data_IF_362689129837
#
_entry.id   IF_362689129837
#
_cell.length_a   1.000
_cell.length_b   1.000
_cell.length_c   1.000
_cell.angle_alpha   90.00
_cell.angle_beta   90.00
_cell.angle_gamma   90.00
#
_symmetry.space_group_name_H-M   'P 1'
#
loop_
_entity.id
_entity.type
_entity.pdbx_description
1 polymer ?
#
# COMPACT_ATOMS: atom_id res chain seq x y z
N UNK A 1 -56.79 -39.18 -25.12
CA UNK A 1 -57.27 -39.61 -26.46
C UNK A 1 -56.16 -38.87 -27.18
N UNK A 2 -55.22 -39.25 -28.02
CA UNK A 2 -54.95 -38.56 -29.47
C UNK A 2 -56.39 -39.01 -30.53
N UNK A 3 -55.78 -38.65 -31.52
CA UNK A 3 -55.12 -37.29 -32.43
C UNK A 3 -55.74 -36.33 -33.57
N UNK A 4 -54.99 -35.92 -34.27
CA UNK A 4 -55.07 -35.60 -35.52
C UNK A 4 -53.77 -34.23 -36.09
N UNK A 5 -52.80 -34.05 -36.52
CA UNK A 5 -52.53 -34.69 -38.16
C UNK A 5 -53.10 -33.09 -39.13
N UNK A 6 -52.40 -32.33 -39.72
CA UNK A 6 -50.90 -32.98 -40.67
C UNK A 6 -50.19 -31.68 -41.64
N UNK A 7 -49.36 -31.50 -41.83
CA UNK A 7 -49.01 -30.88 -42.61
C UNK A 7 -48.28 -29.07 -42.53
N UNK A 8 -47.56 -28.38 -43.31
CA UNK A 8 -46.09 -28.77 -43.73
C UNK A 8 -44.82 -27.47 -43.60
N UNK A 9 -43.70 -27.55 -43.49
CA UNK A 9 -42.31 -27.57 -44.55
C UNK A 9 -40.96 -27.65 -44.18
N UNK A 10 -40.79 -28.70 -45.03
CA UNK A 10 -39.38 -28.64 -45.33
C UNK A 10 -38.21 -27.60 -45.84
N UNK A 11 -37.31 -27.24 -44.71
CA UNK A 11 -36.31 -27.40 -45.84
C UNK A 11 -34.46 -26.25 -44.68
N UNK A 12 -33.86 -27.70 -44.76
CA UNK A 12 -32.26 -27.45 -44.57
C UNK A 12 -31.63 -26.44 -43.73
N UNK A 13 -30.97 -27.03 -42.69
CA UNK A 13 -30.12 -27.06 -42.42
C UNK A 13 -28.82 -28.04 -42.82
N UNK A 14 -27.45 -27.87 -42.57
CA UNK A 14 -25.95 -28.13 -43.31
C UNK A 14 -26.11 -27.17 -44.19
N UNK A 15 -24.81 -25.87 -44.48
CA UNK A 15 -24.39 -25.54 -45.15
C UNK A 15 -23.34 -24.73 -44.40
N UNK A 16 -22.53 -25.11 -44.17
CA UNK A 16 -20.75 -24.38 -44.06
C UNK A 16 -20.47 -23.39 -42.38
N UNK A 17 -20.33 -24.31 -41.72
CA UNK A 17 -18.97 -23.67 -40.40
C UNK A 17 -17.57 -23.81 -41.11
N UNK A 18 -17.20 -24.23 -42.22
CA UNK A 18 -16.53 -24.95 -43.26
C UNK A 18 -15.91 -23.15 -44.36
N UNK A 19 -16.63 -22.63 -44.19
CA UNK A 19 -16.51 -21.02 -45.21
C UNK A 19 -15.82 -19.79 -44.18
N UNK A 20 -16.22 -20.14 -42.52
CA UNK A 20 -15.54 -18.88 -41.93
C UNK A 20 -14.20 -19.84 -41.39
N UNK A 21 -13.61 -20.50 -41.46
CA UNK A 21 -12.08 -21.11 -41.41
C UNK A 21 -11.41 -20.46 -42.18
N UNK A 22 -12.04 -20.70 -43.70
CA UNK A 22 -10.68 -20.13 -44.32
C UNK A 22 -10.67 -18.99 -45.06
N UNK A 23 -11.46 -18.49 -43.97
CA UNK A 23 -11.11 -16.64 -44.66
C UNK A 23 -10.33 -16.07 -42.92
N UNK A 24 -10.00 -16.83 -42.34
CA UNK A 24 -9.33 -16.17 -41.39
C UNK A 24 -7.43 -17.05 -41.30
N UNK A 25 -7.98 -17.76 -42.32
CA UNK A 25 -6.18 -17.98 -42.04
C UNK A 25 -5.26 -18.12 -43.14
N UNK A 26 -5.72 -16.40 -44.21
CA UNK A 26 -5.07 -16.31 -45.54
C UNK A 26 -4.73 -14.73 -45.76
N UNK A 27 -4.92 -14.30 -43.79
CA UNK A 27 -4.61 -12.67 -44.07
C UNK A 27 -3.07 -12.57 -43.18
N UNK A 28 -2.80 -13.18 -42.18
CA UNK A 28 -2.02 -13.05 -40.94
C UNK A 28 -0.82 -13.98 -41.41
N UNK A 29 0.86 -13.08 -42.33
CA UNK A 29 1.73 -12.96 -42.65
C UNK A 29 2.84 -13.27 -43.71
N UNK A 30 2.16 -13.89 -44.86
CA UNK A 30 2.32 -13.85 -45.94
C UNK A 30 2.68 -12.87 -47.01
N UNK A 31 1.67 -12.57 -47.28
CA UNK A 31 1.00 -11.14 -48.27
C UNK A 31 1.91 -9.37 -48.25
N UNK A 32 1.97 -9.60 -46.51
CA UNK A 32 2.45 -7.96 -46.27
C UNK A 32 4.04 -8.31 -46.49
N UNK A 33 4.91 -9.67 -46.21
CA UNK A 33 6.22 -9.96 -46.31
C UNK A 33 6.64 -9.58 -48.03
N UNK A 34 5.56 -10.30 -48.60
CA UNK A 34 5.89 -10.00 -50.37
C UNK A 34 5.75 -8.86 -50.90
N UNK A 35 5.09 -7.65 -50.20
CA UNK A 35 5.05 -6.15 -50.81
C UNK A 35 6.10 -5.69 -50.02
N UNK A 36 7.17 -5.96 -49.13
CA UNK A 36 8.12 -5.34 -48.76
C UNK A 36 9.93 -5.14 -49.56
N UNK A 37 9.44 -6.74 -50.65
CA UNK A 37 10.32 -7.48 -51.35
C UNK A 37 10.38 -6.69 -52.96
N UNK A 38 9.27 -6.43 -53.46
CA UNK A 38 9.29 -6.31 -54.78
C UNK A 38 9.35 -4.51 -54.76
N UNK A 39 10.80 -4.66 -55.58
CA UNK A 39 11.14 -3.13 -56.33
C UNK A 39 10.34 -2.34 -57.23
N UNK A 40 9.87 -1.65 -57.48
CA UNK A 40 8.79 -0.34 -58.84
C UNK A 40 9.84 -1.18 -59.64
N UNK A 41 10.78 -1.45 -59.85
CA UNK A 41 11.82 -1.99 -61.23
C UNK A 41 11.52 -3.11 -62.25
N UNK A 42 10.56 -2.79 -63.54
CA UNK A 42 10.58 -3.62 -64.69
C UNK A 42 12.22 -4.53 -64.66
N UNK A 43 12.48 -5.51 -65.17
CA UNK A 43 13.20 -6.19 -65.44
C UNK A 43 12.99 -7.31 -66.55
N UNK A 44 14.31 -7.80 -67.84
CA UNK A 44 13.96 -8.56 -68.38
C UNK A 44 14.83 -9.79 -67.94
N UNK A 45 16.42 -9.63 -67.28
CA UNK A 45 16.90 -10.46 -66.37
C UNK A 45 17.43 -9.77 -65.33
N UNK A 46 17.74 -11.12 -64.30
CA UNK A 46 18.52 -10.74 -63.33
C UNK A 46 19.38 -9.49 -63.17
N UNK A 47 20.13 -9.43 -64.06
CA UNK A 47 21.14 -7.87 -64.30
C UNK A 47 20.84 -6.77 -64.12
N UNK A 48 19.05 -6.85 -64.62
CA UNK A 48 18.63 -5.74 -64.63
C UNK A 48 18.26 -5.31 -62.80
N UNK A 49 18.61 -5.76 -62.23
CA UNK A 49 18.05 -5.93 -60.82
C UNK A 49 19.23 -5.32 -59.73
N UNK A 50 18.85 -4.68 -59.17
CA UNK A 50 20.20 -4.24 -57.66
C UNK A 50 20.80 -5.57 -57.09
N UNK A 51 21.95 -5.19 -56.49
CA UNK A 51 22.33 -6.20 -55.49
C UNK A 51 21.32 -7.09 -55.04
N UNK A 52 21.69 -8.28 -55.06
CA UNK A 52 20.87 -9.19 -53.90
C UNK A 52 19.07 -9.09 -54.38
N UNK A 53 19.29 -9.33 -55.64
CA UNK A 53 17.99 -9.37 -55.74
C UNK A 53 18.08 -10.35 -57.28
N UNK A 54 16.73 -10.76 -57.73
CA UNK A 54 16.71 -11.68 -58.53
C UNK A 54 15.13 -10.97 -59.68
N UNK A 55 15.08 -11.19 -60.99
CA UNK A 55 14.43 -10.85 -61.55
C UNK A 55 12.67 -11.87 -61.79
N UNK A 56 11.87 -11.98 -60.84
CA UNK A 56 10.58 -12.50 -60.80
C UNK A 56 9.38 -12.21 -61.60
N UNK A 57 9.79 -12.90 -62.76
CA UNK A 57 8.69 -13.17 -64.22
C UNK A 57 7.46 -13.22 -63.36
N UNK A 58 6.55 -12.07 -64.65
CA UNK A 58 4.63 -12.71 -64.20
C UNK A 58 4.59 -13.76 -65.55
N UNK A 59 3.74 -14.34 -65.53
CA UNK A 59 2.86 -15.65 -65.89
C UNK A 59 2.35 -14.85 -66.77
N UNK A 60 2.71 -15.26 -67.79
CA UNK A 60 2.29 -15.02 -69.27
C UNK A 60 2.51 -13.21 -69.48
N UNK A 61 2.05 -13.00 -71.47
CA UNK A 61 3.30 -13.41 -71.85
C UNK A 61 4.24 -11.71 -72.07
N UNK A 62 4.68 -11.13 -71.71
CA UNK A 62 5.40 -10.33 -71.60
C UNK A 62 6.57 -10.94 -70.84
N UNK A 63 7.91 -10.76 -71.67
CA UNK A 63 9.00 -10.98 -71.88
C UNK A 63 9.88 -9.91 -70.31
N UNK A 64 8.89 -9.67 -69.55
CA UNK A 64 9.54 -8.69 -67.92
C UNK A 64 8.72 -9.08 -66.76
N UNK A 65 9.97 -9.10 -66.07
CA UNK A 65 9.76 -9.26 -64.36
C UNK A 65 9.45 -7.84 -63.79
N UNK A 66 9.56 -8.52 -62.12
CA UNK A 66 9.78 -7.14 -61.51
C UNK A 66 11.04 -7.47 -60.60
N UNK A 67 11.74 -6.78 -60.38
CA UNK A 67 12.91 -6.99 -59.13
C UNK A 67 12.04 -7.05 -57.95
N UNK A 68 12.64 -8.42 -57.21
CA UNK A 68 12.42 -9.05 -56.12
C UNK A 68 13.72 -9.53 -54.91
N UNK A 69 14.07 -8.48 -53.95
CA UNK A 69 14.90 -9.12 -53.24
C UNK A 69 15.09 -10.74 -52.66
N UNK A 70 16.74 -10.97 -53.07
CA UNK A 70 16.84 -12.28 -52.43
C UNK A 70 15.88 -12.53 -50.90
N UNK A 71 15.53 -13.73 -50.36
CA UNK A 71 14.90 -14.39 -49.22
C UNK A 71 16.31 -13.78 -47.71
N UNK A 72 15.45 -12.99 -47.17
CA UNK A 72 16.43 -12.42 -46.09
C UNK A 72 17.01 -10.72 -46.09
N UNK A 73 16.25 -10.63 -47.18
CA UNK A 73 17.13 -9.34 -47.50
C UNK A 73 15.29 -8.45 -47.98
N UNK A 74 15.99 -6.89 -47.59
CA UNK A 74 14.39 -6.37 -47.83
C UNK A 74 14.70 -4.61 -48.96
N UNK A 75 13.96 -4.29 -49.50
CA UNK A 75 13.78 -2.89 -50.00
C UNK A 75 13.78 -1.82 -48.77
N UNK A 76 14.96 -1.12 -49.16
CA UNK A 76 15.06 0.10 -48.50
C UNK A 76 15.40 1.54 -49.74
N UNK A 77 14.47 2.01 -49.81
CA UNK A 77 13.88 3.51 -50.52
C UNK A 77 15.01 4.63 -50.00
N UNK A 78 16.14 5.25 -51.16
CA UNK A 78 16.76 5.92 -50.40
C UNK A 78 17.23 6.66 -52.07
N UNK A 79 16.98 8.19 -51.74
CA UNK A 79 17.22 9.25 -52.64
C UNK A 79 17.00 8.51 -54.14
N UNK A 80 15.59 8.21 -54.16
CA UNK A 80 14.83 7.37 -55.24
C UNK A 80 15.52 6.18 -55.94
N UNK A 81 16.39 5.45 -55.26
CA UNK A 81 17.28 4.41 -55.80
C UNK A 81 16.15 3.36 -54.45
N UNK A 82 15.97 2.24 -55.11
CA UNK A 82 15.56 0.79 -54.33
C UNK A 82 16.30 -0.15 -54.17
N UNK A 83 16.90 -0.17 -53.50
CA UNK A 83 18.31 -1.26 -53.04
C UNK A 83 18.09 -2.91 -52.14
N UNK A 84 18.60 -3.44 -51.90
CA UNK A 84 18.38 -4.76 -51.24
C UNK A 84 19.14 -5.58 -50.27
N UNK A 85 19.22 -4.82 -48.92
CA UNK A 85 19.89 -4.75 -47.62
C UNK A 85 18.84 -5.94 -46.90
N UNK A 86 20.48 -6.36 -46.35
CA UNK A 86 20.01 -7.77 -45.51
C UNK A 86 19.70 -7.50 -43.88
N UNK A 87 18.31 -7.80 -43.52
CA UNK A 87 17.44 -8.17 -42.57
C UNK A 87 18.21 -8.66 -41.84
N UNK A 88 17.90 -7.79 -40.22
CA UNK A 88 18.96 -8.00 -38.73
C UNK A 88 18.24 -9.14 -38.46
N UNK A 89 18.77 -10.53 -37.90
CA UNK A 89 18.59 -11.36 -36.93
C UNK A 89 18.38 -10.84 -35.25
N UNK A 90 19.71 -10.21 -35.19
CA UNK A 90 19.83 -10.09 -33.64
C UNK A 90 19.92 -8.55 -33.79
N UNK A 91 19.86 -8.06 -32.34
CA UNK A 91 20.42 -6.95 -32.03
C UNK A 91 21.59 -6.84 -31.75
N UNK A 92 22.32 -5.78 -32.56
CA UNK A 92 23.90 -5.47 -32.44
C UNK A 92 24.36 -6.47 -33.89
N UNK A 93 23.75 -6.67 -34.64
CA UNK A 93 24.00 -7.16 -35.87
C UNK A 93 23.73 -5.78 -36.80
N UNK A 94 24.99 -5.68 -37.56
CA UNK A 94 25.62 -4.29 -38.72
C UNK A 94 24.13 -4.10 -39.09
N UNK A 95 24.17 -2.59 -39.79
CA UNK A 95 23.19 -2.16 -40.22
C UNK A 95 23.59 -0.53 -40.76
N UNK A 96 22.57 0.05 -41.92
CA UNK A 96 23.22 1.08 -42.81
C UNK A 96 22.01 2.08 -42.38
N UNK A 97 20.66 1.04 -42.10
CA UNK A 97 19.29 2.07 -42.11
C UNK A 97 18.60 1.11 -40.99
N UNK A 98 17.44 1.84 -40.71
CA UNK A 98 16.72 1.57 -39.45
C UNK A 98 15.88 0.77 -39.75
N UNK A 99 15.17 0.39 -41.70
CA UNK A 99 14.62 -0.33 -41.76
C UNK A 99 14.95 -1.91 -41.61
N UNK A 100 16.45 -2.54 -41.66
CA UNK A 100 16.71 -3.52 -41.52
C UNK A 100 16.87 -4.24 -40.24
N UNK A 101 16.70 -3.65 -39.12
CA UNK A 101 16.19 -3.55 -37.81
C UNK A 101 14.30 -3.65 -37.78
N UNK A 102 13.88 -2.84 -38.10
CA UNK A 102 12.30 -2.78 -37.95
C UNK A 102 11.66 -3.82 -38.27
N UNK A 103 12.34 -4.19 -39.66
CA UNK A 103 10.87 -5.59 -39.71
C UNK A 103 11.32 -6.74 -38.56
N UNK A 104 12.90 -6.76 -37.93
CA UNK A 104 12.79 -8.07 -37.22
C UNK A 104 11.81 -7.10 -35.83
N UNK A 105 12.63 -6.61 -35.05
CA UNK A 105 12.35 -5.72 -34.07
C UNK A 105 11.45 -4.77 -33.58
N UNK A 106 9.85 -4.98 -34.49
CA UNK A 106 9.58 -3.54 -34.88
C UNK A 106 10.03 -2.11 -35.43
N UNK A 107 9.05 -1.25 -35.46
CA UNK A 107 9.48 -0.03 -35.83
C UNK A 107 9.73 0.88 -34.55
N UNK A 108 10.10 0.57 -33.01
CA UNK A 108 10.88 0.91 -31.63
C UNK A 108 12.22 0.37 -32.11
N UNK A 109 12.98 -0.32 -33.26
CA UNK A 109 13.97 -0.28 -33.43
C UNK A 109 15.31 0.73 -34.13
N UNK A 110 16.22 1.20 -34.18
CA UNK A 110 16.55 1.92 -34.85
C UNK A 110 18.31 1.38 -35.49
N UNK A 111 18.88 1.90 -36.75
CA UNK A 111 20.23 1.79 -36.80
C UNK A 111 20.82 2.86 -36.20
N UNK A 112 21.91 2.35 -34.82
CA UNK A 112 22.63 3.04 -34.04
C UNK A 112 23.89 2.76 -34.26
N UNK A 113 24.35 3.96 -34.14
CA UNK A 113 26.10 3.97 -34.38
C UNK A 113 26.66 2.72 -35.54
N UNK A 114 26.00 2.29 -36.28
CA UNK A 114 26.15 1.05 -37.18
C UNK A 114 25.63 -0.57 -37.01
N UNK A 115 24.88 0.05 -35.81
CA UNK A 115 24.29 -1.90 -35.38
C UNK A 115 22.89 -1.69 -35.05
N UNK A 116 22.07 -2.37 -35.02
CA UNK A 116 20.69 -2.46 -34.63
C UNK A 116 20.54 -2.26 -33.42
N UNK A 117 19.95 -1.19 -32.83
CA UNK A 117 19.23 -1.36 -31.34
C UNK A 117 17.94 -0.91 -31.39
N UNK A 118 17.26 -0.90 -29.82
CA UNK A 118 16.18 -0.24 -29.55
C UNK A 118 16.31 1.01 -29.45
N UNK A 119 15.19 2.34 -29.85
CA UNK A 119 15.16 3.32 -29.31
C UNK A 119 15.00 3.97 -28.47
N UNK A 120 15.90 5.19 -27.79
CA UNK A 120 15.48 5.77 -26.62
C UNK A 120 14.19 5.81 -26.02
N UNK A 121 14.08 5.44 -24.71
CA UNK A 121 12.50 5.18 -24.21
C UNK A 121 11.81 3.94 -24.25
N UNK A 122 12.55 3.01 -25.25
CA UNK A 122 11.88 1.69 -25.56
C UNK A 122 13.05 0.38 -25.14
N UNK A 123 12.23 -0.74 -25.01
CA UNK A 123 13.14 -2.06 -24.22
C UNK A 123 12.94 -3.09 -25.04
N UNK A 124 13.65 -4.05 -24.45
CA UNK A 124 13.81 -5.41 -25.78
C UNK A 124 13.29 -6.22 -24.95
N UNK A 125 12.34 -6.74 -25.61
CA UNK A 125 12.27 -8.19 -25.02
C UNK A 125 12.39 -9.25 -25.66
N UNK A 126 13.14 -10.06 -24.78
CA UNK A 126 13.75 -11.39 -25.53
C UNK A 126 12.82 -12.05 -26.18
N UNK A 127 12.06 -12.52 -25.10
CA UNK A 127 10.95 -13.99 -25.62
C UNK A 127 9.99 -13.47 -27.00
N UNK A 128 10.31 -12.11 -27.39
CA UNK A 128 9.24 -11.78 -28.75
C UNK A 128 9.98 -11.52 -29.62
N UNK A 129 11.82 -11.59 -29.12
CA UNK A 129 12.55 -10.79 -30.34
C UNK A 129 12.13 -9.42 -30.68
N UNK A 130 11.81 -8.66 -30.10
CA UNK A 130 11.21 -6.96 -30.50
C UNK A 130 11.07 -6.13 -29.70
N UNK A 131 11.45 -4.82 -30.07
CA UNK A 131 11.35 -3.50 -29.01
C UNK A 131 10.10 -3.51 -28.96
N UNK A 132 9.87 -3.02 -27.32
CA UNK A 132 8.64 -1.87 -26.95
C UNK A 132 9.06 -0.80 -26.73
N UNK A 133 7.95 0.19 -26.62
CA UNK A 133 8.07 1.63 -25.89
C UNK A 133 7.65 1.09 -24.65
N UNK A 134 8.83 1.52 -23.86
CA UNK A 134 8.85 1.47 -22.53
C UNK A 134 7.51 2.47 -21.63
N UNK A 135 7.17 1.75 -20.69
CA UNK A 135 5.96 2.78 -19.60
C UNK A 135 6.24 2.32 -18.35
N UNK A 136 6.14 2.76 -17.40
CA UNK A 136 6.93 2.79 -16.23
C UNK A 136 5.25 2.53 -15.64
N UNK A 137 5.48 1.88 -14.29
CA UNK A 137 4.93 0.69 -13.21
C UNK A 137 3.67 1.87 -12.85
N UNK A 138 2.32 2.39 -13.14
CA UNK A 138 1.12 2.88 -12.89
C UNK A 138 0.81 4.09 -13.98
N UNK A 139 1.76 3.70 -14.85
CA UNK A 139 1.14 4.19 -16.06
C UNK A 139 0.31 3.82 -17.10
N UNK A 140 -0.39 4.13 -18.35
CA UNK A 140 -0.81 4.09 -19.27
C UNK A 140 -0.40 2.87 -20.05
N UNK A 141 -0.96 1.99 -20.74
CA UNK A 141 -0.53 0.61 -21.37
C UNK A 141 -1.68 0.34 -22.25
N UNK A 142 -0.92 -0.20 -23.48
CA UNK A 142 -1.65 -0.97 -24.18
C UNK A 142 -1.47 -2.40 -24.36
N UNK A 143 -0.15 -3.09 -23.95
CA UNK A 143 0.46 -4.42 -23.62
C UNK A 143 0.97 -4.03 -22.91
N UNK A 144 1.10 -5.71 -21.89
CA UNK A 144 2.13 -5.64 -20.93
C UNK A 144 3.47 -5.45 -21.49
N UNK A 145 3.97 -6.42 -22.78
CA UNK A 145 5.48 -5.83 -22.73
C UNK A 145 6.00 -4.09 -22.94
N UNK A 146 4.77 -3.77 -23.17
CA UNK A 146 5.35 -1.96 -23.15
C UNK A 146 5.75 -1.55 -21.47
N UNK A 147 5.14 -2.24 -20.46
CA UNK A 147 5.15 -2.54 -18.70
C UNK A 147 6.90 -2.73 -18.37
N UNK A 148 7.50 -1.68 -17.91
CA UNK A 148 8.85 -2.43 -17.57
C UNK A 148 9.22 -2.97 -15.84
N UNK A 149 10.13 -3.70 -15.79
CA UNK A 149 9.64 -4.29 -14.72
C UNK A 149 9.84 -5.83 -14.84
N UNK A 150 10.05 -7.20 -14.47
CA UNK A 150 9.90 -8.04 -14.53
C UNK A 150 8.80 -8.56 -13.61
N UNK A 151 7.52 -9.64 -14.80
CA UNK A 151 6.15 -9.98 -13.85
C UNK A 151 5.29 -9.00 -14.25
N UNK A 152 5.44 -7.49 -14.76
CA UNK A 152 4.40 -6.58 -14.87
C UNK A 152 3.57 -6.94 -15.68
N UNK A 153 2.22 -6.40 -15.52
CA UNK A 153 1.25 -6.57 -16.32
C UNK A 153 0.31 -5.84 -16.78
N UNK A 154 -0.27 -5.01 -18.11
CA UNK A 154 -1.28 -4.43 -18.37
C UNK A 154 -2.13 -4.60 -17.87
N UNK A 155 -2.77 -4.15 -16.77
CA UNK A 155 -4.16 -4.80 -16.32
C UNK A 155 -5.00 -3.39 -16.52
N UNK A 156 -6.19 -3.41 -16.93
CA UNK A 156 -7.24 -2.74 -17.14
C UNK A 156 -6.32 -0.64 -17.79
N UNK A 157 -5.74 -1.60 -18.78
CA UNK A 157 -4.92 -0.07 -19.58
C UNK A 157 -4.20 0.68 -18.61
N UNK A 158 -3.38 -0.14 -17.28
CA UNK A 158 -2.19 0.53 -16.29
C UNK A 158 -0.87 -0.67 -15.96
N UNK A 159 0.15 -0.43 -16.48
CA UNK A 159 1.05 -1.15 -15.56
C UNK A 159 0.94 -1.48 -14.13
N UNK A 160 1.04 -2.93 -13.73
CA UNK A 160 0.79 -3.12 -12.47
C UNK A 160 2.21 -3.86 -12.19
N UNK A 161 2.03 -3.48 -11.06
CA UNK A 161 2.86 -5.17 -10.48
C UNK A 161 1.80 -6.29 -10.26
N UNK A 162 2.81 -7.35 -10.10
CA UNK A 162 2.08 -9.13 -9.79
C UNK A 162 1.56 -8.73 -8.56
N UNK A 163 0.64 -10.01 -7.87
CA UNK A 163 0.25 -9.87 -6.34
C UNK A 163 1.15 -10.00 -5.53
N UNK A 164 1.46 -9.74 -4.55
CA UNK A 164 2.14 -9.29 -3.03
C UNK A 164 3.16 -8.78 -3.54
N UNK A 165 3.37 -7.73 -4.13
CA UNK A 165 4.19 -6.55 -4.78
C UNK A 165 4.01 -4.98 -5.33
N UNK A 166 5.03 -4.41 -4.75
CA UNK A 166 4.62 -2.99 -5.01
C UNK A 166 5.97 -2.84 -5.83
N UNK A 167 5.27 -1.08 -6.95
CA UNK A 167 6.79 -0.91 -7.38
C UNK A 167 7.43 0.32 -6.44
N UNK A 168 8.94 -0.05 -6.89
CA UNK A 168 9.75 0.97 -6.40
C UNK A 168 9.79 2.72 -6.58
N UNK A 169 10.47 2.87 -5.81
CA UNK A 169 9.73 4.53 -5.79
C UNK A 169 10.57 5.10 -6.98
N UNK A 170 10.97 4.67 -8.65
CA UNK A 170 11.33 4.72 -9.75
C UNK A 170 10.05 4.52 -10.60
N UNK A 171 9.43 4.18 -9.78
CA UNK A 171 8.05 3.23 -10.58
C UNK A 171 8.82 2.25 -12.11
N UNK A 172 9.79 1.29 -11.85
CA UNK A 172 10.85 0.69 -12.87
C UNK A 172 10.85 -1.08 -13.01
N UNK A 173 10.33 -1.22 -11.14
CA UNK A 173 10.86 -2.53 -11.20
C UNK A 173 9.79 -2.51 -9.76
N UNK A 174 9.34 -3.92 -9.94
CA UNK A 174 8.26 -4.67 -8.69
C UNK A 174 8.89 -5.17 -7.56
N UNK A 175 8.97 -4.29 -6.31
CA UNK A 175 9.52 -5.09 -5.27
C UNK A 175 8.35 -6.10 -4.38
N UNK A 176 9.09 -6.84 -3.19
CA UNK A 176 8.32 -8.32 -3.01
C UNK A 176 8.01 -7.65 -1.70
N UNK A 177 6.09 -8.02 -1.52
CA UNK A 177 5.42 -7.05 -0.59
C UNK A 177 5.88 -8.12 1.17
N UNK A 178 6.93 -7.66 1.78
CA UNK A 178 7.09 -8.40 2.88
C UNK A 178 6.77 -7.69 4.27
N UNK A 179 6.06 -8.83 4.72
CA UNK A 179 5.35 -8.72 6.52
C UNK A 179 6.63 -8.33 7.15
N UNK A 180 5.62 -7.98 8.13
CA UNK A 180 6.06 -8.32 9.97
C UNK A 180 6.72 -9.27 10.36
N UNK A 181 7.78 -9.42 10.55
CA UNK A 181 8.51 -10.65 10.88
C UNK A 181 9.50 -12.04 10.38
N UNK A 182 8.98 -11.39 8.69
CA UNK A 182 9.25 -11.91 8.07
C UNK A 182 10.86 -11.57 7.27
N UNK A 183 11.79 -12.07 6.50
CA UNK A 183 13.31 -12.00 6.29
C UNK A 183 12.98 -11.13 4.41
N UNK A 184 13.78 -10.02 4.97
CA UNK A 184 13.89 -8.74 4.12
C UNK A 184 15.25 -7.98 4.06
N UNK A 185 15.67 -8.08 2.71
CA UNK A 185 17.03 -7.32 2.00
C UNK A 185 16.90 -5.88 2.15
N UNK A 186 15.59 -5.03 1.83
CA UNK A 186 15.47 -3.80 2.03
C UNK A 186 14.39 -3.19 2.42
N UNK A 187 14.81 -2.28 3.20
CA UNK A 187 13.40 -1.26 3.87
C UNK A 187 12.54 -1.24 3.24
N UNK A 188 12.69 -0.66 1.96
CA UNK A 188 11.73 -0.30 0.91
C UNK A 188 10.60 -1.69 0.90
N UNK A 189 11.12 -3.01 1.09
CA UNK A 189 10.06 -4.28 0.75
C UNK A 189 9.47 -4.51 2.08
N UNK A 190 9.83 -3.42 3.10
CA UNK A 190 8.39 -3.96 4.65
C UNK A 190 7.52 -2.86 4.21
N UNK A 191 5.93 -3.72 3.77
CA UNK A 191 4.93 -3.02 3.67
C UNK A 191 4.19 -2.20 5.02
N UNK A 192 4.17 -3.01 5.77
CA UNK A 192 3.98 -2.05 7.14
C UNK A 192 4.46 -1.07 7.45
N UNK A 193 3.30 0.21 7.66
CA UNK A 193 3.36 1.69 8.10
C UNK A 193 4.81 1.79 9.16
N UNK A 194 6.02 2.28 9.46
CA UNK A 194 6.55 2.75 10.43
C UNK A 194 7.27 1.25 10.29
N UNK A 195 7.90 0.60 9.33
CA UNK A 195 8.52 -0.66 9.49
C UNK A 195 10.10 -0.17 9.18
N UNK A 196 10.80 -1.17 9.38
CA UNK A 196 12.31 -1.08 8.40
C UNK A 196 12.52 -2.64 8.21
N UNK A 197 13.64 -3.00 7.20
CA UNK A 197 14.45 -3.76 7.45
C UNK A 197 15.78 -4.04 8.13
N UNK A 198 15.91 -5.40 9.01
CA UNK A 198 17.21 -5.45 9.62
C UNK A 198 16.97 -7.30 10.15
N UNK A 199 17.29 -7.81 8.83
CA UNK A 199 17.12 -9.42 8.82
C UNK A 199 16.01 -9.58 8.73
N UNK A 200 15.19 -9.23 9.34
CA UNK A 200 13.31 -9.35 8.93
C UNK A 200 13.14 -7.73 9.15
N UNK A 201 11.60 -7.73 8.49
CA UNK A 201 10.69 -6.84 8.52
C UNK A 201 10.51 -6.44 10.36
N UNK A 202 10.76 -5.00 10.81
CA UNK A 202 10.75 -4.89 12.46
C UNK A 202 10.16 -3.62 12.46
N UNK A 203 9.55 -3.02 13.34
CA UNK A 203 9.33 -1.36 13.47
C UNK A 203 10.31 -0.92 13.64
N UNK A 204 10.45 0.46 13.49
CA UNK A 204 11.16 1.49 13.46
C UNK A 204 11.55 1.64 15.11
N UNK A 205 12.50 2.33 15.58
CA UNK A 205 12.48 3.15 16.65
C UNK A 205 11.16 4.04 16.71
N UNK A 206 10.95 4.11 18.38
CA UNK A 206 9.61 4.86 18.97
C UNK A 206 8.21 3.87 17.88
N UNK A 207 8.56 2.28 18.14
CA UNK A 207 7.49 2.35 17.73
C UNK A 207 7.32 0.75 18.41
N UNK A 208 5.92 0.03 18.74
CA UNK A 208 5.95 -1.39 19.42
C UNK A 208 4.99 -2.32 18.39
N UNK A 209 5.31 -3.56 17.96
CA UNK A 209 4.49 -4.44 17.22
C UNK A 209 3.13 -4.46 18.05
N UNK A 210 2.42 -4.43 17.18
CA UNK A 210 0.62 -4.76 18.07
C UNK A 210 0.45 -6.43 17.88
N UNK A 211 -0.55 -6.47 18.86
CA UNK A 211 -0.42 -8.06 19.18
C UNK A 211 -1.32 -8.43 18.19
N UNK A 212 -1.92 -8.34 17.06
CA UNK A 212 -2.36 -9.18 15.60
C UNK A 212 -0.78 -8.91 15.23
N UNK A 213 0.15 -8.55 15.23
CA UNK A 213 1.27 -8.69 14.42
C UNK A 213 1.53 -7.50 13.16
N UNK A 214 0.01 -6.85 12.87
CA UNK A 214 0.08 -6.27 11.34
C UNK A 214 0.19 -5.33 11.70
N UNK A 215 1.00 -4.27 11.71
CA UNK A 215 1.29 -2.38 12.23
C UNK A 215 2.25 -2.59 13.61
N UNK A 216 2.55 -1.10 13.46
CA UNK A 216 3.46 -0.92 14.05
C UNK A 216 3.39 0.43 14.55
N UNK A 217 2.95 0.21 15.97
CA UNK A 217 1.98 1.39 16.60
C UNK A 217 3.28 2.19 17.57
N UNK A 218 3.09 4.19 17.52
CA UNK A 218 3.51 4.54 18.14
C UNK A 218 4.16 4.28 19.65
N UNK A 219 4.98 4.19 19.89
CA UNK A 219 5.11 4.49 21.49
C UNK A 219 4.26 5.46 22.04
N UNK A 220 3.60 6.01 23.00
CA UNK A 220 3.29 7.10 24.35
C UNK A 220 4.62 7.90 24.61
N UNK A 221 4.49 8.83 24.38
CA UNK A 221 5.85 9.66 24.74
C UNK A 221 5.70 10.50 26.27
N UNK A 222 4.28 10.99 26.43
CA UNK A 222 4.13 11.40 27.68
C UNK A 222 2.31 10.49 28.51
N UNK A 223 1.97 10.26 29.45
CA UNK A 223 0.67 9.63 30.42
C UNK A 223 -0.42 10.99 28.88
N UNK A 224 -1.76 10.71 28.88
CA UNK A 224 -2.67 11.00 27.94
C UNK A 224 -2.61 10.87 26.39
N UNK A 225 -1.22 10.63 25.95
CA UNK A 225 -1.31 10.80 24.49
C UNK A 225 -2.17 9.57 24.05
N UNK A 226 -2.64 9.70 22.89
CA UNK A 226 -3.22 8.63 22.31
C UNK A 226 -2.88 7.61 21.91
N UNK A 227 -3.89 6.46 22.37
CA UNK A 227 -3.40 4.85 22.06
C UNK A 227 -4.54 4.46 21.41
N UNK A 228 -3.81 3.21 20.70
CA UNK A 228 -4.63 2.20 20.30
C UNK A 228 -4.90 0.52 20.99
N UNK A 229 -3.58 0.55 21.67
CA UNK A 229 -3.39 -0.79 22.31
C UNK A 229 -2.67 -0.41 23.62
N UNK A 230 -2.70 -1.23 24.98
CA UNK A 230 -1.85 -0.77 26.27
C UNK A 230 -0.15 -1.31 25.73
N UNK A 231 0.23 -1.77 24.80
CA UNK A 231 1.44 -1.86 24.87
C UNK A 231 2.07 -0.33 24.46
N UNK A 232 1.68 0.50 23.86
CA UNK A 232 2.01 1.72 23.47
C UNK A 232 2.35 2.27 24.51
N UNK A 233 1.18 2.52 25.76
CA UNK A 233 1.93 3.13 27.07
C UNK A 233 2.98 2.03 27.90
N UNK A 234 2.69 0.73 27.95
CA UNK A 234 3.19 0.13 28.76
C UNK A 234 4.95 0.02 28.21
N UNK A 235 5.47 0.14 27.46
CA UNK A 235 6.50 0.36 26.87
C UNK A 235 7.52 1.19 27.91
N UNK A 236 6.60 2.63 27.94
CA UNK A 236 7.30 3.77 28.54
C UNK A 236 7.35 3.79 29.91
N UNK A 237 5.74 3.44 29.77
CA UNK A 237 4.96 3.73 31.66
C UNK A 237 4.76 2.40 32.11
N UNK A 238 5.63 2.25 33.15
CA UNK A 238 5.06 0.58 33.71
C UNK A 238 3.81 1.35 34.76
N UNK A 239 2.76 0.20 34.68
CA UNK A 239 1.39 0.28 35.33
C UNK A 239 0.06 0.93 34.58
N UNK A 240 0.54 1.47 33.35
CA UNK A 240 -0.13 1.99 32.64
C UNK A 240 -1.19 1.30 31.62
N UNK A 241 -2.01 1.92 31.27
CA UNK A 241 -2.54 0.95 30.50
C UNK A 241 -3.60 1.81 29.16
N UNK A 242 -4.13 1.80 28.07
CA UNK A 242 -4.58 2.14 27.33
C UNK A 242 -6.52 2.58 27.73
N UNK A 243 -7.05 3.57 27.74
CA UNK A 243 -8.12 3.63 28.54
C UNK A 243 -8.98 4.14 27.53
N UNK A 244 -10.11 3.82 26.92
CA UNK A 244 -10.77 4.14 25.97
C UNK A 244 -12.15 4.84 26.81
N UNK A 245 -12.54 6.37 26.15
CA UNK A 245 -13.41 6.87 26.49
C UNK A 245 -14.95 5.98 25.79
N UNK A 246 -16.08 6.36 26.61
CA UNK A 246 -17.37 5.89 26.64
C UNK A 246 -17.50 6.15 24.57
N UNK A 247 -17.12 7.17 23.94
CA UNK A 247 -17.29 7.38 22.72
C UNK A 247 -16.67 7.13 21.65
N UNK A 248 -15.13 6.36 22.29
CA UNK A 248 -14.09 6.51 21.23
C UNK A 248 -13.63 4.43 21.42
N UNK A 249 -14.25 3.83 20.00
CA UNK A 249 -14.26 2.41 20.23
C UNK A 249 -12.61 2.23 19.31
N UNK A 250 -11.95 3.21 18.52
CA UNK A 250 -10.78 2.97 18.43
C UNK A 250 -9.34 3.53 18.89
N UNK A 251 -9.43 5.21 19.74
CA UNK A 251 -8.70 5.56 20.54
C UNK A 251 -8.92 5.53 21.67
N UNK A 252 -7.75 5.16 22.76
CA UNK A 252 -7.46 5.53 23.96
C UNK A 252 -6.50 6.78 24.01
N UNK A 253 -7.03 6.85 25.97
CA UNK A 253 -5.26 7.34 26.04
C UNK A 253 -4.89 6.96 27.34
N UNK A 254 -3.66 6.85 27.33
CA UNK A 254 -2.20 6.53 28.00
C UNK A 254 -2.63 7.03 29.28
N UNK A 255 -3.09 5.73 30.15
CA UNK A 255 -3.57 6.69 32.13
C UNK A 255 -3.07 5.30 32.62
N UNK A 256 -2.45 5.57 33.97
CA UNK A 256 -1.92 4.58 35.28
C UNK A 256 -3.36 3.52 34.88
N UNK A 257 -3.03 2.25 35.39
CA UNK A 257 -4.28 1.00 35.40
C UNK A 257 -4.81 1.78 36.39
N UNK A 258 -5.88 0.89 37.08
CA UNK A 258 -6.55 1.08 38.17
C UNK A 258 -5.42 0.70 39.22
N UNK A 259 -5.69 0.87 40.42
CA UNK A 259 -4.94 0.82 41.77
C UNK A 259 -3.43 1.88 41.50
N UNK A 260 -3.33 2.36 40.97
CA UNK A 260 -2.42 3.30 40.37
C UNK A 260 -2.29 4.95 40.25
N UNK A 261 -1.97 6.05 40.35
CA UNK A 261 -2.21 6.91 40.08
C UNK A 261 -1.13 7.42 39.48
N UNK A 262 -0.98 9.11 38.53
CA UNK A 262 -0.19 9.32 38.31
C UNK A 262 0.80 10.57 39.27
N UNK A 263 1.99 10.42 39.21
CA UNK A 263 2.72 11.14 40.02
C UNK A 263 4.48 11.58 39.06
N UNK A 264 4.60 12.69 39.19
CA UNK A 264 5.90 12.75 38.46
C UNK A 264 6.12 12.39 37.05
N UNK A 265 5.46 12.25 36.04
CA UNK A 265 5.10 11.54 34.78
C UNK A 265 5.37 10.17 34.64
N UNK A 266 4.69 9.11 36.10
CA UNK A 266 5.05 7.86 35.87
C UNK A 266 4.10 7.44 36.61
N UNK A 267 3.44 6.04 36.91
CA UNK A 267 2.29 5.73 37.65
C UNK A 267 3.05 4.98 38.62
N UNK A 268 2.46 5.18 40.07
CA UNK A 268 2.73 4.53 41.36
C UNK A 268 1.27 3.71 41.75
N UNK A 269 1.43 2.73 42.53
CA UNK A 269 0.49 2.18 43.48
C UNK A 269 -0.38 3.18 44.20
N UNK A 270 -1.41 3.07 44.22
CA UNK A 270 -2.38 3.97 45.05
C UNK A 270 -2.27 3.78 46.60
N UNK A 271 -1.78 4.24 47.43
CA UNK A 271 -1.89 3.77 48.70
C UNK A 271 -2.19 4.76 49.98
N UNK A 272 -3.54 4.59 50.65
CA UNK A 272 -4.35 5.66 51.40
C UNK A 272 -3.55 5.94 52.88
N UNK A 273 -3.68 6.72 53.56
CA UNK A 273 -3.49 7.38 54.37
C UNK A 273 -3.46 6.65 55.52
N UNK A 274 -2.50 5.65 56.00
CA UNK A 274 -2.27 4.67 56.87
C UNK A 274 -1.63 3.46 56.68
N UNK A 275 -1.88 3.45 54.59
CA UNK A 275 -1.45 2.13 54.24
C UNK A 275 0.00 2.08 54.43
N UNK A 276 0.89 1.13 54.06
CA UNK A 276 2.14 0.89 53.71
C UNK A 276 2.74 1.21 52.35
N UNK A 277 4.09 2.21 52.14
CA UNK A 277 4.15 2.93 50.99
C UNK A 277 6.18 2.28 51.32
N UNK A 278 6.92 2.81 49.91
CA UNK A 278 7.83 2.91 50.01
C UNK A 278 8.65 4.27 49.71
N UNK A 279 7.68 4.91 49.20
CA UNK A 279 8.45 6.17 48.59
C UNK A 279 7.12 7.20 48.62
N UNK A 280 7.51 8.57 48.66
CA UNK A 280 6.59 9.10 49.33
C UNK A 280 5.19 9.58 47.91
N UNK A 281 6.09 9.22 46.44
CA UNK A 281 4.81 9.05 45.47
C UNK A 281 3.90 7.88 46.02
N UNK A 282 3.69 6.96 46.54
CA UNK A 282 2.78 6.40 46.67
C UNK A 282 1.71 6.50 47.65
N UNK A 283 2.04 7.99 48.37
CA UNK A 283 1.00 8.47 49.07
C UNK A 283 0.30 9.69 48.40
N UNK A 284 0.32 10.01 47.55
CA UNK A 284 0.55 11.06 46.20
C UNK A 284 -0.93 11.42 46.16
N UNK A 285 -1.51 9.99 46.55
CA UNK A 285 -3.53 9.95 45.85
C UNK A 285 -4.03 11.16 47.12
N UNK A 286 -3.74 11.59 48.21
CA UNK A 286 -4.21 12.87 48.76
C UNK A 286 -2.42 13.46 48.59
N UNK A 287 -2.96 14.79 48.69
CA UNK A 287 -1.69 15.81 48.04
C UNK A 287 -0.92 16.36 50.05
N UNK A 288 -1.95 16.09 50.58
CA UNK A 288 -1.14 16.35 51.94
C UNK A 288 -0.64 15.43 52.58
N UNK A 289 -0.42 13.89 52.29
CA UNK A 289 0.34 12.66 52.42
C UNK A 289 1.63 12.42 51.97
N UNK A 290 2.23 11.82 52.74
CA UNK A 290 3.68 11.41 52.43
C UNK A 290 4.07 10.12 53.10
N UNK A 291 5.52 9.61 52.67
CA UNK A 291 5.56 8.14 53.41
C UNK A 291 6.91 8.46 54.04
N UNK A 292 6.29 8.09 55.61
CA UNK A 292 7.12 8.67 57.04
C UNK A 292 7.01 6.92 57.40
N UNK A 293 8.75 6.43 57.32
CA UNK A 293 8.90 5.16 58.80
C UNK A 293 7.83 4.04 57.89
N UNK A 294 7.49 3.87 56.38
CA UNK A 294 7.28 3.38 55.29
C UNK A 294 5.48 3.00 55.55
N UNK A 295 4.95 3.90 56.19
CA UNK A 295 3.29 4.63 56.22
C UNK A 295 2.90 5.78 55.37
N UNK A 296 1.92 5.65 55.26
CA UNK A 296 1.41 7.26 54.35
C UNK A 296 0.95 8.39 55.61
N UNK A 297 1.67 9.06 55.81
CA UNK A 297 0.95 10.21 56.86
C UNK A 297 0.72 11.20 56.86
N UNK A 298 0.24 12.38 57.35
CA UNK A 298 0.03 13.39 56.66
C UNK A 298 1.03 14.77 57.38
N UNK A 299 1.39 15.38 56.25
CA UNK A 299 1.86 16.46 56.70
C UNK A 299 1.10 17.26 58.46
N UNK A 300 2.33 17.97 58.64
CA UNK A 300 2.02 18.67 60.19
C UNK A 300 0.68 19.47 60.08
N UNK A 301 0.05 19.29 61.24
CA UNK A 301 -0.79 19.62 61.26
C UNK A 301 -2.22 19.67 60.75
N UNK A 302 -2.29 18.29 59.82
CA UNK A 302 -3.48 17.59 59.47
C UNK A 302 -3.81 16.31 60.07
N UNK A 303 -4.54 15.92 60.10
CA UNK A 303 -5.07 15.13 60.92
C UNK A 303 -5.94 13.99 60.02
N UNK A 304 -5.18 12.26 60.02
CA UNK A 304 -6.19 11.24 59.11
C UNK A 304 -7.60 11.45 59.53
N UNK A 305 -8.30 12.16 58.62
CA UNK A 305 -9.91 11.88 58.62
C UNK A 305 -10.75 10.87 57.86
N UNK A 306 -11.02 9.52 58.04
CA UNK A 306 -11.30 8.46 56.94
C UNK A 306 -10.54 8.45 55.74
N UNK A 307 -9.09 8.20 55.96
CA UNK A 307 -8.25 7.94 54.84
C UNK A 307 -7.64 9.38 54.13
N UNK A 308 -8.37 10.35 54.38
CA UNK A 308 -7.81 11.72 54.04
C UNK A 308 -7.41 12.77 54.85
N UNK A 309 -6.21 13.42 54.43
CA UNK A 309 -5.55 14.30 55.51
C UNK A 309 -6.25 15.97 55.09
N UNK A 310 -7.21 15.89 56.42
CA UNK A 310 -7.98 17.01 56.57
C UNK A 310 -7.25 18.49 58.11
N UNK A 311 -7.45 19.56 57.80
CA UNK A 311 -7.47 20.23 58.83
C UNK A 311 -8.44 20.07 59.92
N UNK A 312 -8.06 20.42 61.32
CA UNK A 312 -9.22 20.25 62.26
C UNK A 312 -10.14 20.97 62.63
N UNK A 313 -10.94 21.29 61.90
CA UNK A 313 -12.46 21.87 62.40
C UNK A 313 -13.04 20.95 63.48
N UNK A 314 -12.41 21.30 64.71
CA UNK A 314 -13.24 20.30 65.86
C UNK A 314 -14.67 21.32 65.86
N UNK A 315 -15.55 20.85 65.59
CA UNK A 315 -16.85 21.17 65.63
C UNK A 315 -16.82 20.76 67.47
N UNK A 316 -16.69 21.48 68.24
CA UNK A 316 -16.97 21.79 69.63
C UNK A 316 -18.44 21.99 69.96
N UNK A 317 -18.80 20.29 70.75
CA UNK A 317 -20.07 20.25 70.61
C UNK A 317 -20.52 21.74 71.73
N UNK A 318 -20.87 22.69 71.53
CA UNK A 318 -21.79 23.41 72.22
C UNK A 318 -22.70 22.30 73.06
N UNK A 319 -22.22 22.17 74.23
CA UNK A 319 -23.52 21.18 75.32
C UNK A 319 -22.98 21.52 76.66
N UNK A 320 -23.85 22.02 77.38
CA UNK A 320 -24.38 22.35 78.68
C UNK A 320 -23.28 22.91 79.73
N UNK A 321 -23.66 24.16 80.21
CA UNK A 321 -23.16 24.61 81.48
C UNK A 321 -25.04 25.01 82.56
N UNK A 322 -25.36 22.98 82.54
CA UNK A 322 -26.31 23.68 83.70
C UNK A 322 -25.85 24.11 85.27
N UNK A 323 -26.70 24.55 86.18
CA UNK A 323 -26.95 24.55 87.11
C UNK A 323 -25.95 25.79 87.94
N UNK A 324 -27.00 26.51 88.72
CA UNK A 324 -27.01 27.36 90.06
C UNK A 324 -26.92 28.49 90.43
N UNK A 325 -27.25 29.69 90.65
CA UNK A 325 -27.38 30.49 91.88
C UNK A 325 -28.96 30.91 92.50
N UNK A 326 -29.83 30.62 92.93
CA UNK A 326 -30.77 30.54 94.34
C UNK A 326 -30.99 32.14 94.24
N UNK A 327 -32.33 31.85 94.40
CA UNK A 327 -33.69 32.63 95.31
C UNK A 327 -33.06 34.07 95.96
N UNK A 328 -34.21 34.81 94.89
CA UNK A 328 -34.73 36.25 95.20
C UNK A 328 -35.75 36.53 93.76
N UNK A 329 -37.28 36.35 93.75
CA UNK A 329 -38.20 37.07 94.87
C UNK A 329 -39.61 36.60 94.09
N UNK A 330 -40.24 36.01 95.39
CA UNK A 330 -41.59 35.97 95.52
C UNK A 330 -42.44 36.96 95.23
N UNK A 331 -44.02 36.83 94.78
CA UNK A 331 -44.73 37.93 94.59
C UNK A 331 -45.46 38.69 93.61
N UNK A 332 -46.61 38.67 92.97
CA UNK A 332 -47.82 38.59 92.09
C UNK A 332 -47.40 38.70 90.77
N UNK A 333 -48.34 38.07 89.95
CA UNK A 333 -50.53 38.06 90.02
C UNK A 333 -50.33 36.84 88.60
N UNK A 334 -51.00 36.03 88.91
CA UNK A 334 -52.47 36.01 89.01
C UNK A 334 -52.91 36.37 87.96
N UNK A 335 -53.36 35.60 86.46
CA UNK A 335 -54.91 35.05 86.20
C UNK A 335 -54.87 34.89 84.66
N UNK A 336 -55.39 33.49 84.38
CA UNK A 336 -55.92 32.91 83.15
C UNK A 336 -56.70 33.75 82.64
N UNK A 337 -57.56 33.27 81.39
CA UNK A 337 -57.37 32.68 80.26
C UNK A 337 -58.33 33.07 79.26
N UNK A 338 -58.31 32.63 78.03
CA UNK A 338 -59.36 32.25 77.02
C UNK A 338 -59.27 32.79 75.76
N UNK A 339 -59.37 31.96 74.66
CA UNK A 339 -59.89 31.56 73.46
C UNK A 339 -60.57 33.06 72.63
N UNK A 340 -60.08 32.35 71.42
CA UNK A 340 -60.65 32.34 69.62
C UNK A 340 -62.03 32.68 69.42
N UNK A 341 -62.31 33.21 68.55
CA UNK A 341 -63.55 32.82 67.62
C UNK A 341 -63.35 32.13 66.70
#
# INVERSE_FOLDING_TARGET
GSPKKMLTKKRVQEVTLSTILICSILISGSAQDLVKRRTSNVCQSSNDCPPNAYCEYNANPLDTGQCVCNPGYIIVAENKKRECYPVAKNLGDSCTHDDQCQITFSTESECFQGTCDCKLGTHYVKRENTCYKSVKINDWCRLTNNCLGEGTVCRSGVCLCPFNKHPNEEFTECEDDILLGEVCDRDTQCVAENSRCHEICRCRVSHVLNHNRSKCLRIAEHLYEECEEAIQCTYQFNYSTCEFAYDSETMGKCKCRQGYHQSNGACFVSVEVGGICEVDENCSVDPFSFCQEGRCVCMEGLLNVNGECSSSAVHLPTKSLTFVTLLVVLILHKVNPSQSP
#
